data_IF_864077697044
#
_entry.id   IF_864077697044
#
_cell.length_a   1.000
_cell.length_b   1.000
_cell.length_c   1.000
_cell.angle_alpha   90.00
_cell.angle_beta   90.00
_cell.angle_gamma   90.00
#
_symmetry.space_group_name_H-M   'P 1'
#
loop_
_entity.id
_entity.type
_entity.pdbx_description
1 polymer ?
#
# COMPACT_ATOMS: atom_id res chain seq x y z
N UNK A 1 -3.78 16.34 -15.96
CA UNK A 1 -5.44 16.88 -15.38
C UNK A 1 -6.17 15.87 -14.05
N UNK A 2 -6.19 16.28 -13.37
CA UNK A 2 -7.80 15.99 -13.20
C UNK A 2 -8.86 16.32 -12.55
N UNK A 3 -9.86 15.62 -12.14
CA UNK A 3 -11.02 15.87 -12.05
C UNK A 3 -11.90 14.42 -11.32
N UNK A 4 -13.12 15.40 -10.80
CA UNK A 4 -13.43 14.14 -9.83
C UNK A 4 -14.89 13.55 -10.44
N UNK A 5 -15.28 12.36 -10.19
CA UNK A 5 -16.40 11.97 -11.01
C UNK A 5 -16.89 10.61 -9.85
N UNK A 6 -18.16 11.19 -9.66
CA UNK A 6 -18.78 10.30 -8.58
C UNK A 6 -18.16 10.00 -6.94
N UNK A 7 -17.70 11.38 -6.55
CA UNK A 7 -17.01 11.07 -5.64
C UNK A 7 -15.36 11.02 -5.66
N UNK A 8 -14.91 10.48 -6.35
CA UNK A 8 -13.40 9.78 -6.89
C UNK A 8 -12.75 10.57 -7.55
N UNK A 9 -11.78 10.65 -7.11
CA UNK A 9 -10.50 11.64 -7.73
C UNK A 9 -10.24 10.56 -9.38
N UNK A 10 -9.72 11.33 -10.61
CA UNK A 10 -9.52 10.84 -11.36
C UNK A 10 -8.34 11.53 -12.18
N UNK A 11 -6.96 10.85 -12.94
CA UNK A 11 -5.76 11.58 -13.77
C UNK A 11 -6.74 10.98 -15.20
N UNK A 12 -6.12 11.89 -15.65
CA UNK A 12 -6.20 11.93 -17.33
C UNK A 12 -5.07 11.42 -17.64
N UNK A 13 -4.85 10.04 -18.54
CA UNK A 13 -3.96 9.06 -19.11
C UNK A 13 -3.84 9.69 -20.73
N UNK A 14 -4.18 10.08 -21.42
CA UNK A 14 -4.30 10.03 -22.47
C UNK A 14 -5.81 10.98 -23.04
N UNK A 15 -5.29 12.03 -23.67
CA UNK A 15 -6.78 12.87 -24.63
C UNK A 15 -6.66 12.07 -25.72
N UNK A 16 -8.02 11.89 -26.41
CA UNK A 16 -8.74 11.88 -27.32
C UNK A 16 -10.01 12.33 -27.56
N UNK A 17 -9.88 12.78 -29.38
CA UNK A 17 -10.73 13.73 -29.96
C UNK A 17 -12.22 13.53 -28.90
N UNK A 18 -12.69 12.11 -28.72
CA UNK A 18 -13.88 11.75 -28.33
C UNK A 18 -14.01 11.31 -26.87
N UNK A 19 -12.85 11.98 -26.31
CA UNK A 19 -13.13 11.08 -24.87
C UNK A 19 -11.51 10.79 -24.67
N UNK A 20 -11.09 10.29 -23.25
CA UNK A 20 -9.79 10.32 -22.68
C UNK A 20 -9.88 8.80 -21.86
N UNK A 21 -8.27 8.20 -21.69
CA UNK A 21 -7.99 7.02 -20.89
C UNK A 21 -8.08 7.95 -19.98
N UNK A 22 -8.17 6.97 -18.65
CA UNK A 22 -8.61 7.62 -17.21
C UNK A 22 -7.87 6.64 -16.42
N UNK A 23 -7.49 6.97 -15.07
CA UNK A 23 -7.37 6.04 -14.03
C UNK A 23 -7.76 6.31 -12.83
N UNK A 24 -8.36 5.70 -11.78
CA UNK A 24 -8.72 6.53 -10.70
C UNK A 24 -7.51 6.48 -10.10
N UNK A 25 -7.13 7.98 -9.18
CA UNK A 25 -5.90 8.76 -8.19
C UNK A 25 -6.28 7.62 -6.71
N UNK A 26 -7.55 7.22 -6.47
CA UNK A 26 -7.61 7.40 -5.02
C UNK A 26 -7.75 5.48 -5.19
N UNK A 27 -8.17 4.74 -6.13
CA UNK A 27 -8.06 3.08 -5.94
C UNK A 27 -7.13 2.68 -7.40
N UNK A 28 -6.15 3.08 -7.48
CA UNK A 28 -5.33 2.90 -8.42
C UNK A 28 -5.76 1.32 -9.30
N UNK A 29 -6.27 1.59 -10.58
CA UNK A 29 -6.69 -0.10 -10.98
C UNK A 29 -6.62 0.20 -12.25
N UNK A 30 -6.92 -0.57 -13.45
CA UNK A 30 -7.16 -0.86 -14.93
C UNK A 30 -7.83 0.98 -15.44
N UNK A 31 -6.95 1.05 -16.63
CA UNK A 31 -7.14 2.50 -16.98
C UNK A 31 -9.11 2.34 -17.83
N UNK A 32 -9.46 3.25 -17.83
CA UNK A 32 -10.70 3.43 -18.45
C UNK A 32 -10.80 4.04 -19.22
N UNK A 33 -11.69 3.66 -20.53
CA UNK A 33 -12.21 4.85 -20.78
C UNK A 33 -13.50 5.61 -21.08
N UNK A 34 -13.34 6.90 -21.36
CA UNK A 34 -14.55 7.84 -20.68
C UNK A 34 -15.09 8.79 -22.15
N UNK A 35 -15.79 9.17 -22.43
CA UNK A 35 -16.40 9.83 -23.47
C UNK A 35 -16.19 11.52 -23.39
N UNK A 36 -15.88 12.21 -24.44
CA UNK A 36 -15.93 13.57 -23.81
C UNK A 36 -16.67 14.28 -23.60
N UNK A 37 -18.34 13.75 -23.61
CA UNK A 37 -19.56 14.28 -22.96
C UNK A 37 -19.46 14.16 -21.43
N UNK A 38 -18.63 13.11 -21.30
CA UNK A 38 -18.90 12.81 -20.00
C UNK A 38 -17.81 13.42 -18.63
N UNK A 39 -16.59 13.52 -19.24
CA UNK A 39 -15.27 14.60 -19.12
C UNK A 39 -15.76 15.92 -19.06
N UNK A 40 -16.95 16.57 -19.96
CA UNK A 40 -17.22 17.92 -19.68
C UNK A 40 -17.66 18.19 -18.81
N UNK A 41 -18.78 16.94 -18.16
CA UNK A 41 -19.75 17.11 -16.98
C UNK A 41 -19.04 17.17 -15.81
N UNK A 42 -17.72 16.30 -15.39
CA UNK A 42 -17.11 16.13 -14.89
C UNK A 42 -16.77 17.43 -14.22
N UNK A 43 -16.12 17.65 -12.71
CA UNK A 43 -15.81 18.64 -11.54
C UNK A 43 -13.97 18.48 -11.86
N UNK A 44 -13.20 19.65 -12.89
CA UNK A 44 -12.11 19.72 -12.75
C UNK A 44 -11.19 20.47 -11.76
N UNK A 45 -10.24 19.69 -11.13
CA UNK A 45 -9.65 19.39 -10.14
C UNK A 45 -7.72 19.99 -10.11
N UNK A 46 -7.78 20.47 -9.15
CA UNK A 46 -6.09 21.04 -8.91
C UNK A 46 -5.30 19.86 -8.98
N UNK A 47 -4.34 19.62 -9.43
CA UNK A 47 -3.14 19.39 -9.09
C UNK A 47 -3.25 18.64 -7.83
N UNK A 48 -3.73 17.51 -7.02
CA UNK A 48 -3.24 16.84 -5.68
C UNK A 48 -2.00 17.44 -4.85
N UNK A 49 -1.68 17.63 -3.76
CA UNK A 49 -0.83 18.09 -3.08
C UNK A 49 0.42 16.74 -3.43
N UNK A 50 -0.41 15.52 -3.13
CA UNK A 50 0.73 14.35 -2.46
C UNK A 50 1.31 13.70 -4.42
N UNK A 51 0.33 14.38 -5.52
CA UNK A 51 1.16 14.25 -6.63
C UNK A 51 1.80 15.30 -6.93
N UNK A 52 2.16 16.04 -6.92
CA UNK A 52 2.96 17.16 -6.86
C UNK A 52 4.55 16.88 -6.38
N UNK A 53 4.52 16.57 -4.95
CA UNK A 53 5.35 15.72 -3.83
C UNK A 53 6.11 14.66 -4.92
N UNK A 54 4.94 14.07 -5.26
CA UNK A 54 5.76 12.68 -6.06
C UNK A 54 6.39 13.22 -7.78
N UNK A 55 6.00 13.78 -8.31
CA UNK A 55 6.49 14.64 -8.95
C UNK A 55 8.01 15.40 -8.82
N UNK A 56 8.18 15.95 -7.99
CA UNK A 56 9.68 16.43 -7.47
C UNK A 56 10.05 15.12 -6.81
N UNK A 57 9.68 14.23 -6.03
CA UNK A 57 10.48 12.86 -5.68
C UNK A 57 10.50 11.80 -6.86
N UNK A 58 10.35 12.08 -7.79
CA UNK A 58 10.59 11.02 -9.35
C UNK A 58 11.72 11.87 -9.59
N UNK A 59 12.19 12.93 -9.64
CA UNK A 59 13.85 13.51 -10.00
C UNK A 59 14.64 12.56 -9.48
N UNK A 60 14.77 12.24 -8.09
CA UNK A 60 15.86 11.51 -7.46
C UNK A 60 15.20 10.23 -6.57
N UNK A 61 14.75 9.32 -7.63
CA UNK A 61 14.58 7.70 -7.56
C UNK A 61 15.79 7.14 -6.46
N UNK A 62 15.45 6.50 -5.30
CA UNK A 62 16.18 5.27 -4.55
C UNK A 62 16.77 4.81 -5.48
N UNK A 63 17.99 3.43 -5.45
CA UNK A 63 17.92 2.18 -6.05
C UNK A 63 16.85 1.64 -5.92
N UNK A 64 16.51 1.18 -4.90
CA UNK A 64 14.87 -0.02 -4.73
C UNK A 64 13.86 0.58 -5.85
N UNK A 65 13.53 1.77 -5.80
CA UNK A 65 12.69 2.87 -6.72
C UNK A 65 13.41 2.71 -8.08
N UNK A 66 14.41 2.77 -8.49
CA UNK A 66 14.92 2.57 -9.71
C UNK A 66 14.68 0.95 -10.09
N UNK A 67 14.92 0.14 -9.41
CA UNK A 67 14.62 -1.37 -9.48
C UNK A 67 13.21 -2.02 -9.95
N UNK A 68 12.19 -1.01 -9.66
CA UNK A 68 10.56 -1.72 -9.62
C UNK A 68 9.94 -0.45 -10.67
N UNK A 69 11.12 0.79 -11.10
CA UNK A 69 11.00 1.35 -12.40
C UNK A 69 11.42 0.33 -13.72
N UNK A 70 12.57 -0.18 -13.56
CA UNK A 70 12.93 -1.02 -14.72
C UNK A 70 11.87 -2.28 -14.57
N UNK A 71 11.46 -2.86 -13.82
CA UNK A 71 10.65 -3.60 -13.86
C UNK A 71 8.85 -2.97 -14.62
N UNK A 72 8.26 -2.42 -14.70
CA UNK A 72 7.44 -1.70 -15.32
C UNK A 72 7.59 -0.76 -16.62
N UNK A 73 8.95 -0.59 -16.49
CA UNK A 73 9.40 0.41 -17.73
C UNK A 73 8.85 -0.38 -19.45
N UNK A 74 8.67 -1.59 -20.00
CA UNK A 74 8.03 -2.09 -20.90
C UNK A 74 6.66 -2.20 -21.03
N UNK A 75 6.19 -1.47 -19.98
CA UNK A 75 5.10 -1.35 -19.72
C UNK A 75 4.37 0.48 -19.75
N UNK A 76 5.61 1.02 -19.89
CA UNK A 76 5.56 2.38 -19.62
C UNK A 76 6.18 2.85 -21.37
N UNK A 77 6.82 1.69 -22.29
CA UNK A 77 7.27 2.42 -23.48
C UNK A 77 6.45 2.75 -24.23
N UNK A 78 4.97 2.41 -24.37
CA UNK A 78 3.92 2.10 -25.35
C UNK A 78 2.32 2.59 -24.91
N UNK A 79 1.70 3.58 -25.67
CA UNK A 79 0.56 3.85 -24.90
C UNK A 79 -0.75 2.77 -25.03
N UNK A 80 -0.15 1.49 -25.56
CA UNK A 80 -0.72 0.25 -26.50
C UNK A 80 -1.44 -0.11 -25.39
N UNK A 81 -0.73 -0.18 -24.04
CA UNK A 81 -0.64 -0.88 -22.77
C UNK A 81 -1.76 -0.14 -21.65
N UNK A 82 -1.82 1.10 -22.05
CA UNK A 82 -3.21 1.96 -21.19
C UNK A 82 -4.20 1.49 -22.09
N UNK A 83 -4.27 1.07 -23.85
CA UNK A 83 -5.96 1.21 -24.02
C UNK A 83 -6.03 -0.30 -24.37
N UNK A 84 -4.98 -1.34 -24.31
CA UNK A 84 -5.52 -2.64 -24.64
C UNK A 84 -5.35 -3.42 -23.25
N UNK A 85 -6.44 -3.98 -22.81
CA UNK A 85 -6.18 -4.78 -21.26
C UNK A 85 -5.80 -5.97 -21.70
N UNK A 86 -5.85 -6.27 -23.20
CA UNK A 86 -5.22 -7.61 -23.28
C UNK A 86 -3.93 -8.32 -23.54
N UNK A 87 -3.19 -6.96 -24.11
CA UNK A 87 -1.85 -6.54 -24.68
C UNK A 87 -0.82 -6.37 -23.40
N UNK A 88 -1.66 -5.39 -22.56
CA UNK A 88 -1.43 -5.41 -20.93
C UNK A 88 -0.99 -6.41 -19.91
N UNK A 89 -1.91 -7.25 -19.85
CA UNK A 89 -2.04 -8.61 -19.43
C UNK A 89 -0.88 -9.09 -19.83
N UNK A 90 -0.75 -9.40 -20.79
CA UNK A 90 0.49 -10.49 -21.82
C UNK A 90 2.25 -10.00 -21.33
N UNK A 91 1.67 -8.68 -21.82
CA UNK A 91 3.29 -8.02 -21.39
C UNK A 91 3.84 -8.46 -19.55
N UNK A 92 2.75 -7.94 -18.62
CA UNK A 92 2.64 -8.24 -17.52
C UNK A 92 3.13 -9.54 -17.24
N UNK A 93 2.51 -10.32 -17.68
CA UNK A 93 2.81 -11.84 -17.41
C UNK A 93 4.19 -12.38 -17.60
N UNK A 94 4.51 -12.16 -18.93
CA UNK A 94 5.86 -11.90 -19.35
C UNK A 94 6.82 -11.45 -18.39
N UNK A 95 6.87 -10.00 -18.20
CA UNK A 95 7.65 -9.60 -16.74
C UNK A 95 7.54 -10.46 -15.77
N UNK A 96 6.43 -10.55 -15.42
CA UNK A 96 6.39 -11.65 -13.86
C UNK A 96 7.24 -13.01 -14.25
N UNK A 97 7.11 -13.43 -15.31
CA UNK A 97 7.57 -15.04 -15.66
C UNK A 97 9.31 -14.62 -15.85
N UNK A 98 9.78 -13.61 -16.48
CA UNK A 98 11.40 -12.98 -16.18
C UNK A 98 12.06 -12.89 -15.32
N UNK A 99 11.20 -12.05 -13.78
CA UNK A 99 11.49 -11.92 -12.90
C UNK A 99 10.75 -12.91 -11.72
N UNK A 100 10.79 -14.07 -11.78
CA UNK A 100 9.99 -14.58 -10.61
C UNK A 100 9.42 -13.96 -9.79
N UNK A 101 8.34 -13.31 -10.55
CA UNK A 101 7.35 -12.55 -9.90
C UNK A 101 6.14 -12.66 -10.52
N UNK A 102 5.18 -12.00 -9.78
CA UNK A 102 3.50 -12.10 -10.04
C UNK A 102 2.93 -11.12 -11.07
N UNK A 103 2.33 -11.56 -11.80
CA UNK A 103 1.52 -10.59 -12.96
C UNK A 103 0.64 -9.44 -11.67
N UNK A 104 -0.03 -9.77 -11.13
CA UNK A 104 -0.62 -8.68 -9.69
C UNK A 104 0.04 -7.97 -9.06
N UNK A 105 1.22 -8.24 -9.18
CA UNK A 105 2.28 -7.36 -8.22
C UNK A 105 2.79 -6.27 -9.65
N UNK A 106 3.11 -6.89 -10.70
CA UNK A 106 3.13 -6.26 -11.96
C UNK A 106 2.24 -4.91 -12.43
N UNK A 107 0.93 -5.57 -12.40
CA UNK A 107 0.19 -4.86 -12.77
C UNK A 107 -0.19 -3.31 -11.53
N UNK A 108 -0.16 -4.05 -10.37
CA UNK A 108 -0.38 -2.89 -9.30
C UNK A 108 0.72 -1.76 -8.96
N UNK A 109 2.07 -2.13 -9.80
CA UNK A 109 3.14 -1.48 -9.58
C UNK A 109 2.72 -0.41 -10.37
N UNK A 110 2.71 -0.36 -11.78
CA UNK A 110 2.10 0.06 -13.09
C UNK A 110 1.09 0.82 -12.65
N UNK A 111 -0.05 0.44 -12.47
CA UNK A 111 -1.46 1.23 -11.87
C UNK A 111 -0.89 2.20 -10.65
N UNK A 112 -0.41 1.75 -10.06
CA UNK A 112 0.32 2.93 -8.68
C UNK A 112 1.17 3.93 -9.33
N UNK A 113 1.94 3.92 -10.08
CA UNK A 113 3.04 4.48 -10.80
C UNK A 113 1.75 5.46 -12.14
N UNK A 114 1.44 4.71 -12.72
CA UNK A 114 0.53 5.79 -13.52
C UNK A 114 -0.58 6.72 -13.12
N UNK A 115 -0.95 6.11 -11.93
CA UNK A 115 -2.24 6.97 -10.87
C UNK A 115 -1.25 8.04 -10.37
N UNK A 116 -0.04 7.70 -9.58
CA UNK A 116 0.11 8.50 -8.63
C UNK A 116 1.84 8.84 -8.48
N UNK A 117 2.34 8.28 -9.39
CA UNK A 117 3.97 8.74 -9.73
C UNK A 117 4.66 7.56 -8.65
N UNK A 118 3.76 6.87 -8.03
CA UNK A 118 5.07 6.31 -6.75
C UNK A 118 5.06 4.82 -7.15
N UNK A 119 6.17 4.65 -6.91
CA UNK A 119 6.91 3.14 -7.14
C UNK A 119 7.01 2.59 -5.77
N UNK A 120 7.53 3.17 -4.78
CA UNK A 120 6.90 2.51 -3.21
C UNK A 120 6.00 3.38 -2.64
N UNK A 121 5.25 2.74 -2.35
CA UNK A 121 4.13 2.89 -1.23
C UNK A 121 5.50 3.24 -0.18
N UNK A 122 5.75 4.45 0.34
CA UNK A 122 6.34 4.75 1.79
C UNK A 122 5.33 3.76 2.31
N UNK A 123 4.80 2.37 2.01
CA UNK A 123 4.12 1.89 3.66
C UNK A 123 5.09 2.06 4.42
N UNK A 124 4.27 2.87 5.25
CA UNK A 124 4.50 2.77 6.52
C UNK A 124 4.33 1.18 6.88
N UNK A 125 5.87 0.21 6.84
CA UNK A 125 5.77 -0.07 8.05
C UNK A 125 6.01 0.64 9.14
N UNK A 126 4.59 1.01 9.64
CA UNK A 126 3.93 1.82 10.61
C UNK A 126 4.70 1.32 11.58
N UNK A 127 5.92 2.91 11.80
CA UNK A 127 7.01 2.55 12.59
C UNK A 127 6.31 2.02 14.10
N UNK A 128 4.95 1.89 13.83
CA UNK A 128 4.21 1.06 15.18
C UNK A 128 4.77 -0.41 14.72
N UNK A 129 4.70 -0.85 13.77
CA UNK A 129 4.54 -2.84 13.84
C UNK A 129 6.18 -2.82 14.63
N UNK A 130 7.38 -2.21 14.03
CA UNK A 130 8.47 -2.85 14.66
C UNK A 130 8.36 -2.53 16.39
N UNK A 131 7.65 -1.77 16.64
CA UNK A 131 7.28 -1.31 18.05
C UNK A 131 6.31 -2.34 18.64
N UNK A 132 5.58 -2.40 17.83
CA UNK A 132 4.70 -3.61 18.22
C UNK A 132 5.31 -5.03 18.45
N UNK A 133 6.02 -5.76 17.52
CA UNK A 133 6.55 -7.10 17.55
C UNK A 133 7.77 -6.25 18.78
N UNK A 134 8.65 -5.50 19.21
CA UNK A 134 9.08 -5.66 20.65
C UNK A 134 7.97 -5.42 21.53
N UNK A 135 7.28 -5.30 21.92
CA UNK A 135 6.37 -4.94 22.79
C UNK A 135 5.51 -6.17 23.12
N UNK A 136 5.00 -7.53 22.21
CA UNK A 136 4.85 -8.29 22.00
C UNK A 136 5.71 -9.35 22.80
N UNK A 137 7.43 -9.25 22.18
CA UNK A 137 7.81 -10.43 22.67
C UNK A 137 8.39 -9.83 24.20
N UNK A 138 8.70 -8.71 24.44
CA UNK A 138 8.65 -8.15 25.81
C UNK A 138 7.76 -8.31 26.40
N UNK A 139 6.27 -8.38 26.06
CA UNK A 139 5.49 -8.59 27.12
C UNK A 139 5.24 -10.86 27.62
N UNK A 140 5.24 -11.20 25.79
CA UNK A 140 5.04 -12.70 26.08
C UNK A 140 6.29 -12.48 27.34
N UNK A 141 7.67 -12.80 27.10
CA UNK A 141 8.78 -13.12 28.10
C UNK A 141 8.48 -12.54 29.73
N UNK A 142 8.21 -11.38 30.03
CA UNK A 142 8.19 -10.32 30.70
C UNK A 142 6.64 -11.47 31.96
N UNK A 143 5.52 -11.28 31.06
CA UNK A 143 4.13 -12.00 31.87
C UNK A 143 4.22 -12.88 31.74
N UNK A 144 3.99 -13.72 30.09
CA UNK A 144 3.68 -14.96 30.25
C UNK A 144 4.18 -15.90 30.22
N UNK A 145 5.50 -15.91 30.22
CA UNK A 145 6.19 -17.26 30.86
C UNK A 145 6.91 -16.74 32.40
N UNK A 146 6.07 -15.59 32.94
CA UNK A 146 6.69 -15.86 34.44
C UNK A 146 6.40 -16.80 35.15
N UNK A 147 6.90 -16.85 36.35
CA UNK A 147 6.26 -17.29 37.27
C UNK A 147 4.88 -17.43 37.67
N UNK A 148 4.17 -16.45 37.14
CA UNK A 148 2.86 -16.51 37.87
C UNK A 148 2.03 -16.56 36.84
N UNK A 149 2.37 -17.47 35.68
CA UNK A 149 1.90 -18.08 34.14
C UNK A 149 0.24 -17.42 33.99
N UNK A 150 0.59 -15.94 33.31
CA UNK A 150 -0.75 -15.16 33.30
C UNK A 150 -1.54 -15.96 32.10
N UNK A 151 -2.40 -15.65 31.67
CA UNK A 151 -2.73 -16.34 30.09
C UNK A 151 -2.56 -15.33 29.38
N UNK A 152 -2.33 -15.81 28.43
CA UNK A 152 -2.30 -15.09 27.29
C UNK A 152 -3.13 -13.81 27.02
N UNK A 153 -4.14 -13.66 27.20
CA UNK A 153 -5.07 -12.65 27.28
C UNK A 153 -4.32 -11.62 27.93
N UNK A 154 -4.42 -12.08 29.63
CA UNK A 154 -3.69 -10.86 30.56
C UNK A 154 -2.91 -10.48 30.36
N UNK A 155 -1.86 -11.47 29.46
CA UNK A 155 -0.50 -10.57 29.32
C UNK A 155 -0.62 -9.79 27.83
N UNK A 156 -1.54 -9.76 26.74
CA UNK A 156 -1.94 -8.80 26.29
C UNK A 156 -2.44 -7.27 26.78
N UNK A 157 -3.72 -7.46 28.10
CA UNK A 157 -4.07 -6.46 28.65
C UNK A 157 -3.04 -5.86 29.41
N UNK A 158 -2.38 -6.42 30.09
CA UNK A 158 -0.82 -6.15 30.80
C UNK A 158 0.06 -5.28 29.88
N UNK A 159 0.53 -5.48 28.83
CA UNK A 159 0.98 -5.01 27.95
C UNK A 159 0.49 -3.39 27.30
N UNK A 160 -1.02 -3.64 26.78
CA UNK A 160 -1.77 -2.01 26.69
C UNK A 160 -1.36 -1.13 27.40
N UNK A 161 -1.54 -2.00 28.89
CA UNK A 161 -1.58 -0.68 30.03
C UNK A 161 -0.05 -0.25 30.63
N UNK A 162 0.93 -1.39 29.93
CA UNK A 162 2.36 -0.54 30.56
C UNK A 162 3.27 0.17 29.05
N UNK A 163 2.20 -0.08 27.92
CA UNK A 163 3.32 0.45 26.85
C UNK A 163 2.09 1.16 26.05
N UNK A 164 0.99 1.41 25.85
CA UNK A 164 0.12 1.93 24.99
C UNK A 164 -0.88 2.81 26.38
N UNK A 165 -0.47 3.11 27.22
CA UNK A 165 -0.96 4.37 27.84
C UNK A 165 -0.86 5.77 27.49
N UNK A 166 -1.56 6.92 27.66
CA UNK A 166 -0.88 7.98 27.53
C UNK A 166 -0.24 8.85 29.01
N UNK A 167 -0.09 9.70 28.85
CA UNK A 167 0.26 10.30 30.44
C UNK A 167 -1.38 10.47 31.57
N UNK A 168 -2.19 10.92 30.50
CA UNK A 168 -3.00 11.00 31.01
C UNK A 168 -4.30 10.00 31.98
N UNK A 169 -3.52 8.79 31.58
CA UNK A 169 -4.06 7.51 31.99
C UNK A 169 -4.96 6.86 31.07
N UNK A 170 -4.82 7.18 29.66
CA UNK A 170 -5.64 6.75 28.24
C UNK A 170 -4.99 5.92 27.60
N UNK A 171 -6.05 4.99 27.05
CA UNK A 171 -5.50 4.58 25.88
C UNK A 171 -5.24 5.06 24.57
N UNK A 172 -3.74 4.76 23.71
CA UNK A 172 -3.19 5.63 22.41
C UNK A 172 -4.20 5.41 21.40
N UNK A 173 -4.34 5.85 20.91
CA UNK A 173 -5.89 6.34 19.71
C UNK A 173 -4.74 4.74 18.78
N UNK A 174 -3.81 5.01 18.73
CA UNK A 174 -3.06 3.85 17.41
C UNK A 174 -2.53 2.52 18.60
N UNK A 175 -3.69 1.66 18.75
CA UNK A 175 -3.03 0.22 19.84
C UNK A 175 -3.20 -0.82 18.94
N UNK A 176 -2.20 -2.04 18.96
CA UNK A 176 -2.02 -3.27 18.47
C UNK A 176 -3.64 -3.89 18.26
N UNK A 177 -3.70 -4.62 17.31
CA UNK A 177 -5.23 -5.67 17.99
C UNK A 177 -4.90 -7.02 18.95
N UNK A 178 -5.44 -7.42 19.37
CA UNK A 178 -5.79 -8.66 19.99
C UNK A 178 -5.01 -9.75 18.95
N UNK A 179 -5.89 -9.70 17.82
CA UNK A 179 -5.37 -11.35 16.63
C UNK A 179 -4.24 -11.05 16.03
N UNK A 180 -3.83 -9.51 16.41
CA UNK A 180 -2.25 -9.43 15.92
C UNK A 180 -0.73 -9.87 16.90
N UNK A 181 -1.35 -9.64 18.14
CA UNK A 181 -0.66 -10.18 19.35
C UNK A 181 -0.83 -11.79 19.17
N UNK A 182 -2.14 -12.23 19.48
CA UNK A 182 -2.04 -13.52 19.37
C UNK A 182 -1.62 -15.03 18.15
N UNK A 183 -1.64 -13.88 16.97
CA UNK A 183 -0.90 -14.18 15.85
C UNK A 183 0.56 -14.51 15.70
N UNK A 184 1.00 -13.24 16.58
CA UNK A 184 2.45 -12.98 17.34
C UNK A 184 2.86 -13.94 17.53
N UNK A 185 2.27 -14.30 18.61
CA UNK A 185 2.65 -15.54 19.40
C UNK A 185 2.50 -16.93 18.99
N UNK A 186 2.07 -17.48 18.26
CA UNK A 186 1.49 -18.95 17.53
C UNK A 186 2.86 -18.70 16.26
N UNK A 187 3.05 -17.54 15.73
CA UNK A 187 3.74 -17.74 14.75
C UNK A 187 5.43 -18.12 14.71
N UNK A 188 5.65 -17.22 16.21
CA UNK A 188 7.13 -17.58 16.49
C UNK A 188 7.12 -18.42 17.09
N UNK A 189 6.42 -19.55 17.58
CA UNK A 189 6.86 -20.99 18.09
C UNK A 189 6.54 -20.97 19.66
N UNK A 190 6.21 -19.95 20.04
CA UNK A 190 6.15 -19.75 22.07
C UNK A 190 5.16 -20.76 22.46
N UNK A 191 4.03 -21.38 21.63
CA UNK A 191 3.30 -22.17 21.70
C UNK A 191 3.98 -23.64 22.23
N UNK A 192 5.22 -24.04 21.52
CA UNK A 192 5.78 -25.11 21.59
C UNK A 192 6.87 -25.18 22.44
N UNK A 193 7.05 -24.07 23.56
CA UNK A 193 8.28 -24.26 24.49
C UNK A 193 7.24 -24.30 25.91
N UNK A 194 6.21 -24.92 25.45
CA UNK A 194 5.53 -25.13 26.95
C UNK A 194 5.69 -27.18 27.14
N UNK A 195 6.98 -27.29 27.21
CA UNK A 195 7.16 -28.92 27.93
C UNK A 195 8.01 -29.00 28.84
#
# INVERSE_FOLDING_TARGET
>A
MFFRMNGELFKRLIALDHGAWVISYDEPGAPQYITAAFLEACEKVEMPEGYRVALEQAKHLTEAEMKRLALIEPLLEDSIYIVDGKSRLAMAKRIAEENGTTRKRILGLYYKYLARLVLMEKGGRERGKDRDVRNFDWAIRKFYFSAKKMSLRDTYDHMLASRYMTPDGKLMEVVPSWYSFEHYYYRHGYSKSIK
#
